data_IF_820068516841
#
_entry.id   IF_820068516841
#
_cell.length_a   1.000
_cell.length_b   1.000
_cell.length_c   1.000
_cell.angle_alpha   90.00
_cell.angle_beta   90.00
_cell.angle_gamma   90.00
#
_symmetry.space_group_name_H-M   'P 1'
#
loop_
_entity.id
_entity.type
_entity.pdbx_description
1 polymer ?
#
# COMPACT_ATOMS: atom_id res chain seq x y z
N UNK A 1 9.20 8.66 -3.02
CA UNK A 1 7.87 9.33 -3.50
C UNK A 1 7.06 8.75 -3.76
N UNK A 2 5.68 8.43 -3.79
CA UNK A 2 5.00 7.89 -4.68
C UNK A 2 4.15 8.29 -5.52
N UNK A 3 3.97 7.36 -6.60
CA UNK A 3 3.70 7.86 -8.10
C UNK A 3 2.56 9.16 -7.97
N UNK A 4 2.81 10.07 -9.05
CA UNK A 4 1.12 10.99 -9.25
C UNK A 4 -0.20 10.16 -8.87
N UNK A 5 -0.12 9.74 -9.50
CA UNK A 5 -1.74 8.62 -10.05
C UNK A 5 -1.99 8.19 -8.59
N UNK A 6 -1.00 7.68 -7.76
CA UNK A 6 -1.37 6.90 -6.68
C UNK A 6 -1.46 8.05 -5.53
N UNK A 7 -1.26 9.18 -5.55
CA UNK A 7 -1.37 10.49 -5.15
C UNK A 7 -3.23 11.04 -5.35
N UNK A 8 -3.07 10.72 -6.53
CA UNK A 8 -4.43 11.28 -7.03
C UNK A 8 -5.37 10.85 -6.80
N UNK A 9 -5.88 9.50 -6.65
CA UNK A 9 -6.09 8.04 -6.18
C UNK A 9 -6.22 8.57 -4.26
N UNK A 10 -5.65 8.26 -3.78
CA UNK A 10 -5.61 8.82 -2.43
C UNK A 10 -6.42 10.44 -2.29
N UNK A 11 -5.85 11.15 -2.68
CA UNK A 11 -6.74 12.56 -2.79
C UNK A 11 -8.48 12.65 -2.82
N UNK A 12 -8.53 11.66 -3.43
CA UNK A 12 -10.11 11.75 -3.62
C UNK A 12 -10.90 10.70 -2.22
N UNK A 13 -9.85 10.18 -1.14
CA UNK A 13 -10.20 9.81 -0.37
C UNK A 13 -10.01 10.85 1.14
N UNK A 14 -9.48 12.01 0.61
CA UNK A 14 -9.02 13.28 1.51
C UNK A 14 -7.77 13.02 1.99
N UNK A 15 -6.81 11.60 1.97
CA UNK A 15 -5.75 11.38 2.14
C UNK A 15 -4.57 12.22 1.36
N UNK A 16 -3.75 13.11 2.44
CA UNK A 16 -2.91 14.39 1.64
C UNK A 16 -1.77 13.94 2.49
N UNK A 17 -1.58 13.11 3.41
CA UNK A 17 -0.28 12.74 4.19
C UNK A 17 0.05 11.50 3.41
N UNK A 18 1.14 11.40 3.01
CA UNK A 18 1.91 10.39 1.86
C UNK A 18 2.82 10.15 3.42
N UNK A 19 3.20 10.30 4.43
CA UNK A 19 4.51 9.44 5.11
C UNK A 19 4.10 7.98 5.07
N UNK A 20 4.89 7.50 5.46
CA UNK A 20 5.08 5.79 5.74
C UNK A 20 4.14 5.45 6.77
N UNK A 21 4.49 6.15 8.27
CA UNK A 21 3.50 6.12 9.03
C UNK A 21 2.27 6.46 8.96
N UNK A 22 2.04 7.66 8.40
CA UNK A 22 0.65 7.97 8.27
C UNK A 22 -0.13 7.29 7.62
N UNK A 23 0.43 6.63 6.74
CA UNK A 23 -0.23 5.56 5.56
C UNK A 23 -0.38 4.41 6.23
N UNK A 24 0.92 4.07 7.06
CA UNK A 24 0.44 2.79 7.77
C UNK A 24 -0.96 2.87 8.68
N UNK A 25 -1.00 4.10 9.60
CA UNK A 25 -1.46 4.06 10.75
C UNK A 25 -3.45 4.59 10.19
N UNK A 26 -3.28 5.08 8.91
CA UNK A 26 -4.49 4.66 8.20
C UNK A 26 -4.84 3.43 7.09
N UNK A 27 -4.10 2.96 6.90
CA UNK A 27 -4.55 1.21 6.68
C UNK A 27 -4.91 0.71 7.68
N UNK A 28 -4.58 0.69 8.94
CA UNK A 28 -4.62 -0.27 10.22
C UNK A 28 -5.83 0.68 10.36
N UNK A 29 -6.28 1.58 10.58
CA UNK A 29 -8.11 1.99 11.08
C UNK A 29 -9.02 1.56 9.97
N UNK A 30 -8.77 1.25 8.37
CA UNK A 30 -9.34 0.15 7.87
C UNK A 30 -9.37 -1.30 7.64
N UNK A 31 -8.32 -1.87 8.10
CA UNK A 31 -7.91 -3.46 7.97
C UNK A 31 -7.06 -3.53 9.39
N UNK A 32 -7.91 -4.98 9.80
CA UNK A 32 -7.55 -5.61 10.83
C UNK A 32 -6.11 -6.17 10.47
N UNK A 33 -5.84 -6.43 9.74
CA UNK A 33 -4.88 -8.15 9.21
C UNK A 33 -4.01 -7.46 8.22
N UNK A 34 -3.06 -7.39 7.79
CA UNK A 34 -1.82 -7.32 6.62
C UNK A 34 -0.93 -7.75 6.63
N UNK A 35 -0.01 -8.32 5.93
CA UNK A 35 0.84 -8.38 5.73
C UNK A 35 2.07 -7.89 5.09
N UNK A 36 2.98 -7.26 5.81
CA UNK A 36 4.08 -6.32 4.63
C UNK A 36 4.87 -7.06 4.81
N UNK A 37 6.01 -7.37 3.39
CA UNK A 37 7.13 -8.15 3.08
C UNK A 37 8.23 -7.12 2.23
N UNK A 38 9.17 -7.27 2.75
CA UNK A 38 10.26 -6.89 2.50
C UNK A 38 11.00 -8.07 1.81
N UNK A 39 11.55 -7.66 0.52
CA UNK A 39 11.78 -8.30 0.32
C UNK A 39 13.44 -8.83 -0.48
N UNK A 40 13.78 -10.10 -0.31
CA UNK A 40 15.27 -10.26 -0.54
C UNK A 40 16.03 -9.71 -1.47
N UNK A 41 16.94 -8.97 -2.45
CA UNK A 41 17.45 -8.95 -3.77
C UNK A 41 17.16 -9.76 -4.73
N UNK A 42 17.32 -10.85 -4.34
CA UNK A 42 16.76 -11.78 -5.87
C UNK A 42 15.68 -11.57 -6.24
N UNK A 43 14.89 -12.22 -5.45
CA UNK A 43 13.13 -12.00 -5.44
C UNK A 43 12.80 -10.28 -5.97
N UNK A 44 13.10 -9.31 -5.73
CA UNK A 44 13.19 -7.86 -5.76
C UNK A 44 13.48 -7.78 -7.29
N UNK A 45 14.49 -8.78 -8.19
CA UNK A 45 14.83 -8.57 -8.94
C UNK A 45 13.89 -9.07 -10.18
N UNK A 46 13.61 -10.19 -10.11
CA UNK A 46 13.01 -11.38 -10.10
C UNK A 46 11.56 -10.32 -10.21
N UNK A 47 10.56 -10.16 -9.20
CA UNK A 47 9.35 -9.02 -9.69
C UNK A 47 9.56 -8.13 -9.92
N UNK A 48 10.16 -7.16 -10.14
CA UNK A 48 10.38 -5.82 -10.36
C UNK A 48 9.85 -5.08 -8.81
N UNK A 49 9.64 -5.49 -7.72
CA UNK A 49 9.18 -4.67 -6.86
C UNK A 49 10.40 -5.06 -5.41
N UNK A 50 10.34 -4.02 -4.79
CA UNK A 50 10.92 -4.62 -3.13
C UNK A 50 10.03 -4.85 -2.04
N UNK A 51 9.28 -4.10 -2.32
CA UNK A 51 7.95 -4.45 -0.98
C UNK A 51 6.61 -5.27 -1.76
N UNK A 52 6.18 -6.16 -0.90
CA UNK A 52 4.87 -6.62 -1.26
C UNK A 52 4.08 -6.22 0.21
N UNK A 53 2.67 -6.14 -0.32
CA UNK A 53 1.39 -5.85 0.77
C UNK A 53 0.52 -6.53 0.80
N UNK A 54 0.48 -8.07 1.27
CA UNK A 54 -0.75 -8.75 1.40
C UNK A 54 -1.92 -8.11 2.11
N UNK A 55 -2.84 -8.34 2.29
CA UNK A 55 -4.34 -7.78 2.53
C UNK A 55 -5.32 -8.81 1.68
N UNK A 56 -6.01 -9.36 2.92
CA UNK A 56 -6.66 -10.89 2.67
C UNK A 56 -6.20 -12.19 1.75
N UNK A 57 -6.55 -11.68 -0.02
CA UNK A 57 -6.24 -12.77 -1.05
C UNK A 57 -5.64 -11.89 -1.57
N UNK A 58 -5.70 -11.09 -1.55
CA UNK A 58 -4.65 -9.58 -2.78
C UNK A 58 -3.65 -9.73 -2.33
N UNK A 59 -2.64 -9.50 -3.26
CA UNK A 59 -1.10 -8.62 -3.22
C UNK A 59 -0.68 -7.91 -3.82
N UNK A 60 -0.05 -6.78 -3.04
CA UNK A 60 0.64 -5.58 -3.83
C UNK A 60 1.79 -5.38 -3.91
N UNK A 61 2.57 -5.51 -5.50
CA UNK A 61 3.61 -5.02 -5.60
C UNK A 61 4.18 -3.25 -5.21
N UNK A 62 5.25 -3.01 -4.59
CA UNK A 62 5.63 -2.19 -4.53
C UNK A 62 6.83 -1.46 -4.26
N UNK A 63 7.31 -0.21 -4.64
CA UNK A 63 9.15 -0.14 -4.69
C UNK A 63 9.29 0.70 -3.13
N UNK A 64 8.46 0.81 -1.95
CA UNK A 64 8.70 1.39 -0.93
C UNK A 64 7.60 0.86 -0.18
N UNK A 65 7.64 0.73 1.27
CA UNK A 65 6.72 0.39 2.44
C UNK A 65 5.59 1.60 2.04
N UNK A 66 6.25 2.66 2.21
CA UNK A 66 4.99 3.92 1.92
C UNK A 66 4.12 3.71 0.84
N UNK A 67 4.52 3.49 -0.46
CA UNK A 67 3.97 2.74 -1.25
C UNK A 67 2.83 1.83 -1.41
N UNK A 68 3.67 0.97 -0.61
CA UNK A 68 2.86 -0.66 -0.11
C UNK A 68 1.36 -0.27 0.64
N UNK A 69 2.14 0.54 1.43
CA UNK A 69 0.93 0.96 2.97
C UNK A 69 -0.30 1.85 1.71
N UNK A 70 -0.03 2.62 1.29
CA UNK A 70 -0.82 3.19 -0.21
C UNK A 70 -2.09 2.18 -1.02
N UNK A 71 -1.36 1.68 -1.74
CA UNK A 71 -1.83 0.40 -2.07
C UNK A 71 -2.76 -0.19 -1.33
N UNK A 72 -2.45 -0.62 0.01
CA UNK A 72 -3.35 -1.24 0.98
C UNK A 72 -4.42 -0.53 1.14
N UNK A 73 -4.17 0.30 1.50
CA UNK A 73 -4.68 1.47 1.75
C UNK A 73 -6.33 1.79 0.85
N UNK A 74 -6.07 2.00 -0.63
CA UNK A 74 -6.89 2.06 -1.27
C UNK A 74 -7.62 0.98 -2.21
N UNK A 75 -7.29 -0.47 -1.48
CA UNK A 75 -7.77 -1.52 -1.45
C UNK A 75 -9.00 -1.77 -0.18
N UNK A 76 -8.39 -1.37 0.80
CA UNK A 76 -8.96 -1.06 2.06
C UNK A 76 -10.61 -0.36 1.86
N UNK A 77 -10.65 1.02 1.55
CA UNK A 77 -11.37 2.29 1.04
C UNK A 77 -12.40 1.17 -0.40
N UNK A 78 -11.57 0.77 -1.11
CA UNK A 78 -12.46 0.20 -1.97
C UNK A 78 -13.44 -1.10 -1.90
N UNK A 79 -13.20 -1.52 -0.55
CA UNK A 79 -13.79 -2.80 -0.24
C UNK A 79 -15.37 -2.28 0.34
N UNK A 80 -15.27 -0.96 1.04
CA UNK A 80 -16.25 -0.74 1.74
C UNK A 80 -17.37 -0.04 1.10
N UNK A 81 -17.47 0.14 -0.16
CA UNK A 81 -18.46 0.05 -1.47
C UNK A 81 -19.50 -0.50 -2.03
N UNK A 82 -19.60 -1.72 -1.10
CA UNK A 82 -20.93 -2.97 -1.66
C UNK A 82 -21.61 -2.55 -0.33
#
# INVERSE_FOLDING_TARGET
MLPTELQAQLAQHAINDYGEVALREALEAHSQTYTLIKLAPWPARRWKCHYRLMLGDKIYDAQSAAEAYALGLLAALGQHTC
#
